data_IF_367809296380
#
_entry.id   IF_367809296380
#
_cell.length_a   1.000
_cell.length_b   1.000
_cell.length_c   1.000
_cell.angle_alpha   90.00
_cell.angle_beta   90.00
_cell.angle_gamma   90.00
#
_symmetry.space_group_name_H-M   'P 1'
#
loop_
_entity.id
_entity.type
_entity.pdbx_description
1 polymer ?
#
# COMPACT_ATOMS: atom_id res chain seq x y z
N UNK A 1 71.66 7.44 30.65
CA UNK A 1 71.98 7.86 29.17
C UNK A 1 70.56 7.29 28.52
N UNK A 2 70.37 8.44 27.62
CA UNK A 2 70.02 7.74 26.61
C UNK A 2 68.36 8.15 26.75
N UNK A 3 67.78 8.82 26.02
CA UNK A 3 66.21 9.39 25.86
C UNK A 3 65.57 7.97 25.22
N UNK A 4 64.19 8.28 25.26
CA UNK A 4 63.16 8.03 24.07
C UNK A 4 61.54 8.31 24.10
N UNK A 5 61.54 9.26 23.43
CA UNK A 5 60.53 9.66 23.20
C UNK A 5 59.62 9.01 22.58
N UNK A 6 58.38 8.12 22.58
CA UNK A 6 57.39 8.12 21.56
C UNK A 6 55.84 8.39 21.87
N UNK A 7 55.37 9.50 21.13
CA UNK A 7 54.15 10.19 21.38
C UNK A 7 53.34 8.67 20.34
N UNK A 8 51.79 8.49 21.08
CA UNK A 8 50.90 7.56 20.78
C UNK A 8 49.79 7.93 21.02
N UNK A 9 49.13 8.61 20.30
CA UNK A 9 48.22 9.13 20.64
C UNK A 9 46.81 7.97 19.98
N UNK A 10 45.59 7.17 20.81
CA UNK A 10 45.34 6.57 19.84
C UNK A 10 43.73 6.41 21.21
N UNK A 11 43.04 7.26 19.94
CA UNK A 11 41.60 7.35 19.93
C UNK A 11 40.51 6.87 21.33
N UNK A 12 39.61 7.99 21.58
CA UNK A 12 38.86 7.95 22.78
C UNK A 12 38.23 7.40 22.24
N UNK A 13 37.51 6.17 23.25
CA UNK A 13 36.24 5.80 23.26
C UNK A 13 35.33 6.64 22.59
N UNK A 14 34.83 6.99 21.80
CA UNK A 14 33.57 7.58 20.96
C UNK A 14 32.88 6.28 20.95
N UNK A 15 31.93 5.95 21.03
CA UNK A 15 30.99 4.72 20.92
C UNK A 15 30.05 5.47 20.06
N UNK A 16 30.72 5.95 18.66
CA UNK A 16 29.59 6.25 17.44
C UNK A 16 27.99 5.45 18.19
N UNK A 17 27.32 5.86 18.55
CA UNK A 17 25.48 5.50 18.81
C UNK A 17 25.08 5.83 17.17
N UNK A 18 25.79 5.14 16.27
CA UNK A 18 24.88 5.16 15.07
C UNK A 18 23.40 5.00 15.05
N UNK A 19 23.06 6.30 15.04
CA UNK A 19 21.82 6.59 15.07
C UNK A 19 21.35 5.77 13.60
N UNK A 20 21.07 4.42 13.27
CA UNK A 20 20.16 4.34 12.23
C UNK A 20 18.78 5.13 11.71
N UNK A 21 19.07 6.11 11.49
CA UNK A 21 17.97 6.96 10.73
C UNK A 21 16.87 6.45 9.95
N UNK A 22 16.22 5.30 9.72
CA UNK A 22 15.25 4.32 8.99
C UNK A 22 14.22 5.58 8.20
N UNK A 23 14.67 6.03 6.92
CA UNK A 23 13.47 6.73 6.77
C UNK A 23 12.61 6.34 5.99
N UNK A 24 11.32 6.16 7.00
CA UNK A 24 10.51 5.05 6.17
C UNK A 24 9.90 6.14 5.20
N UNK A 25 9.30 5.54 3.68
CA UNK A 25 9.04 6.73 2.70
C UNK A 25 7.38 5.96 2.70
N UNK A 26 6.25 6.57 3.54
CA UNK A 26 5.13 6.66 2.80
C UNK A 26 4.31 7.52 2.24
N UNK A 27 4.00 6.45 1.31
CA UNK A 27 3.16 7.15 -0.04
C UNK A 27 2.00 7.98 0.13
N UNK A 28 2.12 9.31 -0.51
CA UNK A 28 0.55 9.81 -0.35
C UNK A 28 -0.28 9.82 -0.89
N UNK A 29 -1.42 8.77 -1.07
CA UNK A 29 -2.47 8.95 -1.76
C UNK A 29 -2.88 10.10 -1.73
N UNK A 30 -3.15 10.56 -3.48
CA UNK A 30 -4.04 12.21 -3.39
C UNK A 30 -5.69 12.06 -3.42
N UNK A 31 -6.55 12.20 -2.28
CA UNK A 31 -7.62 11.79 -2.56
C UNK A 31 -8.50 12.42 -3.99
N UNK A 32 -8.91 11.78 -4.41
CA UNK A 32 -10.20 12.10 -5.36
C UNK A 32 -11.30 12.00 -5.18
N UNK A 33 -11.88 13.32 -5.82
CA UNK A 33 -13.16 13.35 -5.76
C UNK A 33 -14.42 13.00 -6.44
N UNK A 34 -15.47 12.44 -6.06
CA UNK A 34 -16.53 11.58 -7.19
C UNK A 34 -17.55 11.97 -6.55
N UNK A 35 -18.58 12.27 -7.48
CA UNK A 35 -20.01 13.17 -7.31
C UNK A 35 -21.00 12.45 -7.33
N UNK A 36 -20.90 11.04 -7.79
CA UNK A 36 -21.85 9.68 -7.68
C UNK A 36 -21.99 8.73 -7.06
N UNK A 37 -21.14 9.05 -5.96
CA UNK A 37 -20.43 7.88 -4.96
C UNK A 37 -20.12 6.14 -5.59
N UNK A 38 -18.85 6.30 -5.93
CA UNK A 38 -19.10 5.03 -7.25
C UNK A 38 -18.54 3.99 -6.68
N UNK A 39 -19.31 2.54 -6.71
CA UNK A 39 -18.37 1.41 -6.32
C UNK A 39 -17.37 1.36 -6.95
N UNK A 40 -16.79 -0.71 -5.95
CA UNK A 40 -15.27 -0.73 -6.72
C UNK A 40 -15.48 -1.10 -8.02
N UNK A 41 -16.72 -1.64 -8.48
CA UNK A 41 -17.03 -1.84 -10.17
C UNK A 41 -16.87 -0.90 -11.24
N UNK A 42 -17.16 0.39 -10.88
CA UNK A 42 -17.28 1.96 -11.47
C UNK A 42 -15.86 2.27 -11.44
N UNK A 43 -14.90 2.39 -10.51
CA UNK A 43 -13.67 2.19 -10.76
C UNK A 43 -12.66 1.10 -11.49
N UNK A 44 -13.69 0.07 -11.81
CA UNK A 44 -12.64 -1.00 -12.42
C UNK A 44 -11.96 -2.15 -11.98
N UNK A 45 -12.53 -1.99 -10.74
CA UNK A 45 -11.97 -3.16 -9.61
C UNK A 45 -13.37 -3.97 -9.52
N UNK A 46 -13.85 -4.58 -10.44
CA UNK A 46 -14.82 -5.65 -9.96
C UNK A 46 -14.18 -7.02 -9.38
N UNK A 47 -14.71 -7.45 -8.24
CA UNK A 47 -14.49 -8.86 -8.00
C UNK A 47 -14.88 -9.38 -6.19
N UNK A 48 -13.59 -8.24 -5.77
CA UNK A 48 -13.71 -8.53 -4.51
C UNK A 48 -13.95 -6.99 -3.69
N UNK A 49 -14.84 -6.58 -2.99
CA UNK A 49 -15.39 -5.70 -2.76
C UNK A 49 -16.45 -5.70 -1.17
N UNK A 50 -16.30 -5.22 -0.21
CA UNK A 50 -16.99 -4.97 1.33
C UNK A 50 -17.13 -3.71 1.77
N UNK A 51 -18.36 -3.69 1.76
CA UNK A 51 -19.09 -2.19 2.22
C UNK A 51 -19.56 -2.62 3.92
N UNK A 52 -19.09 -1.70 4.61
CA UNK A 52 -18.79 -1.08 5.78
C UNK A 52 -20.82 -0.74 6.23
N UNK A 53 -21.50 -1.26 7.56
CA UNK A 53 -22.66 -0.70 7.99
C UNK A 53 -22.34 0.78 8.50
N UNK A 54 -23.22 1.08 8.70
CA UNK A 54 -23.18 3.35 8.90
C UNK A 54 -21.83 2.67 10.62
N UNK A 55 -21.77 4.03 10.31
CA UNK A 55 -20.52 4.44 11.88
C UNK A 55 -21.19 4.19 13.03
N UNK A 56 -20.40 4.50 14.47
CA UNK A 56 -19.22 4.42 14.36
C UNK A 56 -18.39 3.16 13.77
N UNK A 57 -16.91 2.85 13.68
CA UNK A 57 -16.46 1.97 13.38
C UNK A 57 -15.14 2.04 14.16
N UNK A 58 -15.01 0.51 15.42
CA UNK A 58 -13.67 0.78 16.01
C UNK A 58 -13.78 -0.78 16.18
N UNK A 59 -13.25 -1.40 15.15
CA UNK A 59 -13.78 -2.92 14.81
C UNK A 59 -13.52 -3.51 14.20
N UNK A 60 -13.00 -4.70 13.61
CA UNK A 60 -12.41 -5.59 12.59
C UNK A 60 -13.71 -6.23 11.82
N UNK A 61 -13.57 -6.31 10.61
CA UNK A 61 -14.38 -7.16 9.72
C UNK A 61 -13.40 -7.98 8.97
N UNK A 62 -14.35 -9.15 8.31
CA UNK A 62 -13.80 -10.21 7.79
C UNK A 62 -13.46 -9.44 6.13
N UNK A 63 -12.88 -10.07 5.61
CA UNK A 63 -12.58 -9.98 4.13
C UNK A 63 -12.46 -11.50 3.56
N UNK A 64 -13.01 -11.68 1.92
CA UNK A 64 -12.64 -12.95 1.99
C UNK A 64 -11.34 -13.94 1.87
N UNK A 65 -10.54 -13.15 1.97
CA UNK A 65 -9.17 -14.01 2.61
C UNK A 65 -8.11 -13.22 3.75
N UNK A 66 -8.92 -13.06 4.92
CA UNK A 66 -8.12 -12.24 6.00
C UNK A 66 -8.98 -10.97 6.91
N UNK A 67 -8.49 -9.71 7.42
CA UNK A 67 -9.17 -9.02 8.13
C UNK A 67 -8.83 -7.75 7.93
N UNK A 68 -9.97 -6.81 8.35
CA UNK A 68 -9.65 -5.31 8.54
C UNK A 68 -10.15 -4.30 9.63
N UNK A 69 -8.95 -3.99 10.32
CA UNK A 69 -9.07 -3.30 11.44
C UNK A 69 -9.20 -1.91 10.99
N UNK A 70 -10.37 -0.97 11.33
CA UNK A 70 -10.96 0.08 10.83
C UNK A 70 -10.95 1.17 12.52
N UNK A 71 -10.14 2.35 12.32
CA UNK A 71 -10.51 2.81 13.78
C UNK A 71 -10.11 4.48 13.46
N UNK A 72 -11.60 4.84 13.98
CA UNK A 72 -12.20 6.09 13.77
C UNK A 72 -11.44 7.24 14.56
N UNK A 73 -10.76 8.34 13.83
CA UNK A 73 -10.22 9.74 14.90
C UNK A 73 -11.00 10.27 15.00
N UNK A 74 -11.95 10.21 14.04
CA UNK A 74 -13.57 11.32 14.35
C UNK A 74 -14.87 11.15 13.58
N UNK A 75 -16.00 11.07 13.56
CA UNK A 75 -17.48 11.11 12.52
C UNK A 75 -16.75 11.27 11.18
N UNK A 76 -15.39 11.88 10.18
CA UNK A 76 -15.58 12.52 9.05
C UNK A 76 -13.80 12.05 8.83
N UNK A 77 -13.38 11.25 9.56
CA UNK A 77 -12.05 10.45 9.39
C UNK A 77 -11.45 9.37 10.29
N UNK A 78 -10.54 8.65 9.67
CA UNK A 78 -10.13 7.08 10.26
C UNK A 78 -8.95 6.71 10.16
N UNK A 79 -8.42 5.79 10.14
CA UNK A 79 -6.78 4.93 9.99
C UNK A 79 -7.75 3.38 9.82
N UNK A 80 -6.65 2.87 8.65
CA UNK A 80 -6.92 1.11 8.73
C UNK A 80 -5.80 0.21 8.92
N UNK A 81 -6.26 -1.03 9.23
CA UNK A 81 -4.65 -1.72 8.99
C UNK A 81 -5.65 -3.34 8.59
N UNK A 82 -5.02 -3.62 7.64
CA UNK A 82 -5.49 -4.97 6.80
C UNK A 82 -4.73 -6.14 6.85
N UNK A 83 -5.16 -7.24 6.96
CA UNK A 83 -4.10 -8.70 6.55
C UNK A 83 -4.30 -8.70 5.04
N UNK A 84 -4.92 -8.06 4.41
CA UNK A 84 -5.84 -8.04 2.95
C UNK A 84 -5.01 -7.05 2.18
N UNK A 85 -4.48 -7.01 0.61
CA UNK A 85 -4.23 -6.55 0.09
C UNK A 85 -5.15 -5.01 -0.32
N UNK A 86 -5.27 -3.71 -0.14
CA UNK A 86 -6.09 -3.53 -0.32
C UNK A 86 -6.04 -2.11 -1.81
N UNK A 87 -6.55 -2.21 -2.63
CA UNK A 87 -6.55 -1.30 -4.01
C UNK A 87 -7.05 -0.18 -4.36
N UNK A 88 -8.16 -0.09 -3.07
CA UNK A 88 -9.25 1.49 -3.39
C UNK A 88 -9.97 1.50 -1.92
N UNK A 89 -10.03 2.41 -1.65
CA UNK A 89 -10.64 3.21 -0.46
C UNK A 89 -11.94 4.26 -1.08
N UNK A 90 -13.21 3.76 -1.10
CA UNK A 90 -14.17 4.75 -1.32
C UNK A 90 -15.00 5.09 0.25
N UNK A 91 -14.70 6.60 0.55
CA UNK A 91 -14.96 7.17 1.86
C UNK A 91 -16.25 7.74 1.59
N UNK A 92 -17.94 7.13 1.67
CA UNK A 92 -19.13 8.10 1.09
C UNK A 92 -19.25 9.04 2.65
N UNK A 93 -20.18 9.81 2.42
CA UNK A 93 -20.08 11.33 2.98
C UNK A 93 -21.16 12.21 2.16
N UNK A 94 -22.25 12.39 2.77
CA UNK A 94 -23.28 13.54 2.17
C UNK A 94 -23.82 13.07 0.21
N UNK A 95 -23.72 14.25 -0.68
CA UNK A 95 -23.97 13.67 -1.56
C UNK A 95 -22.50 13.18 -2.30
N UNK A 96 -21.83 12.91 -2.14
CA UNK A 96 -20.30 12.70 -2.74
C UNK A 96 -19.42 11.44 -1.66
N UNK A 97 -18.49 11.49 -2.62
CA UNK A 97 -17.20 10.37 -1.79
C UNK A 97 -15.84 10.56 -2.40
N UNK A 98 -14.95 10.62 -1.48
CA UNK A 98 -13.49 10.55 -1.53
C UNK A 98 -13.14 9.13 -1.88
N UNK A 99 -12.58 9.02 -2.73
CA UNK A 99 -11.41 7.86 -3.27
C UNK A 99 -9.98 7.57 -3.18
N UNK A 100 -9.78 7.00 -2.81
CA UNK A 100 -8.04 6.65 -2.47
C UNK A 100 -7.55 5.55 -3.08
N UNK A 101 -7.23 5.75 -4.24
CA UNK A 101 -7.16 4.66 -5.04
C UNK A 101 -4.82 4.39 -4.97
N UNK A 102 -4.75 3.44 -4.60
CA UNK A 102 -3.79 2.99 -4.33
C UNK A 102 -2.74 2.30 -5.82
N UNK A 103 -1.90 2.57 -6.24
CA UNK A 103 -0.60 2.25 -7.75
C UNK A 103 -0.60 1.15 -7.22
N UNK A 104 0.25 0.51 -6.28
CA UNK A 104 0.34 -0.58 -5.39
C UNK A 104 -0.50 -0.88 -4.24
N UNK A 105 -0.62 -2.19 -4.41
CA UNK A 105 -2.04 -2.46 -2.94
C UNK A 105 -1.20 -1.97 -1.82
N UNK A 106 -1.88 -1.70 -0.60
CA UNK A 106 -1.26 -1.42 0.66
C UNK A 106 -1.91 -2.49 1.52
N UNK A 107 -1.47 -1.86 2.64
CA UNK A 107 -2.05 -2.86 3.87
C UNK A 107 -2.30 -2.09 4.91
N UNK A 108 -2.13 -0.78 5.16
CA UNK A 108 -2.54 0.66 6.09
C UNK A 108 -2.33 1.73 5.23
N UNK A 109 -3.45 2.22 5.74
CA UNK A 109 -3.43 3.84 5.56
C UNK A 109 -4.06 5.02 6.66
N UNK A 110 -3.74 5.72 6.44
CA UNK A 110 -3.82 7.04 8.17
C UNK A 110 -4.29 8.16 7.81
N UNK A 111 -5.03 8.86 8.31
CA UNK A 111 -6.18 9.73 8.12
C UNK A 111 -6.79 10.06 6.91
N UNK A 112 -7.25 9.04 6.59
CA UNK A 112 -8.30 9.14 5.58
C UNK A 112 -9.60 9.43 5.75
N UNK A 113 -10.71 11.19 5.25
CA UNK A 113 -11.43 11.34 5.51
C UNK A 113 -12.58 11.67 3.85
N UNK A 114 -13.63 11.82 4.52
CA UNK A 114 -15.06 12.16 3.61
C UNK A 114 -15.11 13.42 3.34
N UNK A 115 -15.51 13.59 1.75
CA UNK A 115 -15.39 14.79 0.95
C UNK A 115 -15.38 16.16 1.94
N UNK A 116 -14.99 17.04 1.54
CA UNK A 116 -14.92 18.20 1.80
C UNK A 116 -16.05 18.70 1.32
N UNK A 117 -16.91 19.41 2.10
CA UNK A 117 -18.19 20.02 1.29
C UNK A 117 -17.82 21.88 1.03
N UNK A 118 -17.83 22.52 0.10
CA UNK A 118 -17.26 24.02 -0.15
C UNK A 118 -18.59 24.47 0.61
N UNK A 119 -19.72 23.83 0.67
CA UNK A 119 -20.87 25.01 0.76
C UNK A 119 -21.05 24.74 2.46
N UNK A 120 -20.62 23.71 2.93
CA UNK A 120 -21.09 23.96 4.48
C UNK A 120 -19.76 24.53 5.01
N UNK A 121 -18.54 24.70 4.32
CA UNK A 121 -17.38 24.63 4.68
C UNK A 121 -16.77 23.56 5.78
N UNK A 122 -17.10 22.03 5.69
CA UNK A 122 -17.12 21.06 6.38
C UNK A 122 -16.86 19.94 5.62
N UNK A 123 -16.11 18.84 6.39
CA UNK A 123 -16.60 17.56 5.93
C UNK A 123 -17.80 16.93 6.06
N UNK A 124 -18.09 16.33 5.54
CA UNK A 124 -19.55 15.62 5.96
C UNK A 124 -19.28 14.22 6.62
N UNK A 125 -20.24 14.08 7.83
CA UNK A 125 -19.88 12.55 8.59
C UNK A 125 -19.62 11.47 7.63
N UNK A 126 -18.88 10.51 8.03
CA UNK A 126 -18.93 9.11 7.30
C UNK A 126 -20.46 8.36 7.29
N UNK A 127 -20.57 7.83 5.86
CA UNK A 127 -21.61 7.46 6.10
C UNK A 127 -21.86 5.80 5.87
N UNK A 128 -20.30 5.30 5.00
CA UNK A 128 -20.17 4.41 4.55
C UNK A 128 -18.72 3.77 3.95
N UNK A 129 -17.89 2.81 4.11
CA UNK A 129 -16.85 2.72 3.06
C UNK A 129 -17.18 1.23 2.29
N UNK A 130 -17.04 1.51 1.50
CA UNK A 130 -16.80 0.44 0.55
C UNK A 130 -15.31 -0.04 -0.06
N UNK A 131 -14.92 -1.24 0.30
CA UNK A 131 -13.01 -1.45 0.19
C UNK A 131 -13.27 -2.53 -0.77
N UNK A 132 -12.18 -1.92 -1.50
CA UNK A 132 -12.02 -2.67 -2.75
C UNK A 132 -10.85 -3.57 -2.79
N UNK A 133 -10.70 -4.57 -2.34
CA UNK A 133 -9.36 -5.73 -2.19
C UNK A 133 -9.10 -6.69 -3.20
N UNK A 134 -7.97 -7.27 -2.62
CA UNK A 134 -7.59 -8.52 -3.62
C UNK A 134 -7.48 -9.90 -2.97
N UNK A 135 -8.09 -10.83 -3.23
CA UNK A 135 -9.06 -12.50 -2.34
C UNK A 135 -7.07 -12.89 -2.24
N UNK A 136 -6.01 -12.57 -2.91
CA UNK A 136 -5.24 -13.43 -3.08
C UNK A 136 -3.86 -12.55 -3.12
N UNK A 137 -2.65 -12.39 -1.98
CA UNK A 137 -2.02 -11.60 -1.41
C UNK A 137 -1.26 -11.24 -2.84
N UNK A 138 -0.40 -9.51 -2.87
CA UNK A 138 0.70 -9.57 -4.01
C UNK A 138 1.25 -9.98 -4.31
N UNK A 139 1.21 -10.07 -5.80
CA UNK A 139 2.77 -10.75 -6.32
C UNK A 139 3.41 -9.38 -5.68
N UNK A 140 4.49 -9.91 -5.01
CA UNK A 140 5.32 -8.65 -5.26
C UNK A 140 5.77 -8.24 -6.45
N UNK A 141 5.41 -7.24 -7.08
CA UNK A 141 5.87 -6.03 -8.35
C UNK A 141 7.11 -6.19 -8.55
N UNK A 142 8.34 -6.91 -8.75
CA UNK A 142 9.24 -6.69 -8.73
C UNK A 142 9.64 -5.38 -9.80
N UNK A 143 10.29 -4.32 -9.13
CA UNK A 143 10.52 -3.05 -10.13
C UNK A 143 10.66 -3.47 -11.58
N UNK A 144 9.95 -3.59 -12.49
CA UNK A 144 10.42 -3.75 -13.43
C UNK A 144 11.69 -3.22 -14.18
N UNK A 145 12.38 -3.96 -14.50
CA UNK A 145 14.04 -3.78 -15.09
C UNK A 145 13.78 -2.78 -16.38
N UNK A 146 14.03 -1.66 -16.01
CA UNK A 146 13.82 -0.65 -17.35
C UNK A 146 14.82 -1.23 -17.99
N UNK A 147 14.89 -2.54 -18.77
CA UNK A 147 15.84 -2.56 -20.21
C UNK A 147 14.91 -1.26 -21.20
N UNK A 148 16.05 -0.61 -21.93
CA UNK A 148 15.94 0.06 -22.78
C UNK A 148 15.47 -1.29 -23.98
N UNK A 149 14.24 -1.01 -24.44
CA UNK A 149 13.83 -1.68 -25.77
C UNK A 149 14.52 -1.29 -26.89
N UNK A 150 15.73 -1.67 -26.83
CA UNK A 150 16.20 -1.51 -28.42
C UNK A 150 15.78 -2.30 -29.05
N UNK A 151 14.59 -1.81 -29.94
CA UNK A 151 14.28 -2.65 -31.09
C UNK A 151 15.48 -2.51 -32.04
N UNK A 152 16.28 -3.47 -32.07
CA UNK A 152 17.24 -3.72 -32.69
C UNK A 152 16.27 -4.31 -33.85
N UNK A 153 16.21 -3.72 -35.41
CA UNK A 153 15.05 -4.26 -36.22
C UNK A 153 15.75 -5.62 -36.67
N UNK A 154 14.98 -6.53 -37.23
CA UNK A 154 15.21 -7.96 -37.85
C UNK A 154 16.01 -8.62 -37.56
N UNK A 155 15.56 -9.63 -36.92
CA UNK A 155 15.55 -11.17 -37.43
C UNK A 155 14.83 -12.19 -36.56
N UNK A 156 13.96 -12.85 -37.70
CA UNK A 156 13.42 -14.53 -37.53
C UNK A 156 13.66 -14.84 -36.13
N UNK A 157 12.00 -14.82 -36.24
CA UNK A 157 11.48 -16.51 -35.83
C UNK A 157 12.13 -17.84 -35.33
N UNK A 158 11.49 -17.69 -34.10
CA UNK A 158 10.89 -19.63 -33.82
C UNK A 158 11.24 -20.11 -32.29
N UNK A 159 10.11 -20.56 -32.14
CA UNK A 159 9.44 -21.37 -31.02
C UNK A 159 10.02 -21.02 -29.58
N UNK A 160 8.68 -21.48 -28.41
CA UNK A 160 9.26 -21.74 -26.73
C UNK A 160 7.92 -21.06 -26.34
N UNK A 161 6.71 -20.98 -26.71
CA UNK A 161 5.60 -20.99 -25.28
C UNK A 161 5.79 -22.14 -25.36
N UNK A 162 5.67 -22.89 -23.71
CA UNK A 162 5.32 -23.89 -23.02
C UNK A 162 6.56 -24.46 -22.64
N UNK A 163 7.25 -24.14 -21.26
CA UNK A 163 8.43 -25.03 -20.58
C UNK A 163 7.59 -24.83 -19.21
N UNK A 164 6.78 -25.36 -18.52
CA UNK A 164 6.02 -25.27 -17.43
C UNK A 164 7.53 -25.83 -16.36
N UNK A 165 7.86 -25.44 -15.53
CA UNK A 165 8.61 -25.74 -14.69
C UNK A 165 8.29 -26.88 -14.05
N UNK A 166 8.59 -27.82 -14.11
CA UNK A 166 8.85 -29.34 -13.24
C UNK A 166 10.58 -29.69 -13.60
N UNK A 167 10.94 -28.92 -12.98
CA UNK A 167 12.24 -29.96 -12.36
C UNK A 167 12.38 -29.82 -10.50
N UNK A 168 11.47 -30.73 -10.23
CA UNK A 168 11.78 -31.07 -8.40
C UNK A 168 13.13 -32.34 -8.34
N UNK A 169 14.26 -31.75 -9.27
CA UNK A 169 15.27 -32.68 -8.91
C UNK A 169 15.54 -32.83 -7.48
N UNK A 170 15.44 -34.63 -6.79
CA UNK A 170 16.36 -34.99 -5.71
C UNK A 170 15.38 -35.32 -4.50
N UNK A 171 14.69 -36.59 -4.51
CA UNK A 171 15.17 -37.17 -3.42
C UNK A 171 15.51 -38.86 -4.61
N UNK A 172 16.97 -39.14 -4.75
CA UNK A 172 18.10 -39.73 -3.73
C UNK A 172 18.13 -41.10 -3.47
N UNK A 173 18.44 -41.95 -4.48
CA UNK A 173 19.46 -43.10 -4.09
C UNK A 173 18.45 -44.52 -4.17
#
# INVERSE_FOLDING_TARGET
MYEKNITRIFFPALFFLSLFVVLVSGSIVEPELYTDNPNCCDLGFCGSSFKTETPPWDREYSLGGGMINISMINSTHFNFISTVPIKALIVKGGPNSTVYIYGSTVLSDTVLGTPFNPNSKKFCDISHLEICYLNSAPVPEFPSPIFPVFIISGFVAIAGICSYMTDKKNLKK
#
